data_IF_797999849622
#
_entry.id   IF_797999849622
#
_cell.length_a   1.000
_cell.length_b   1.000
_cell.length_c   1.000
_cell.angle_alpha   90.00
_cell.angle_beta   90.00
_cell.angle_gamma   90.00
#
_symmetry.space_group_name_H-M   'P 1'
#
loop_
_entity.id
_entity.type
_entity.pdbx_description
1 polymer ?
#
# COMPACT_ATOMS: atom_id res chain seq x y z
N UNK A 1 29.99 -35.90 -101.84
CA UNK A 1 28.91 -37.06 -100.89
C UNK A 1 29.43 -37.75 -99.11
N UNK A 2 28.53 -37.79 -98.23
CA UNK A 2 27.06 -37.26 -97.78
C UNK A 2 27.14 -35.98 -97.37
N UNK A 3 26.49 -34.50 -98.05
CA UNK A 3 25.24 -34.64 -96.95
C UNK A 3 24.85 -35.17 -95.80
N UNK A 4 24.16 -33.88 -95.34
CA UNK A 4 23.50 -33.79 -93.72
C UNK A 4 22.86 -32.77 -93.45
N UNK A 5 21.96 -32.40 -94.59
CA UNK A 5 21.01 -30.97 -93.74
C UNK A 5 20.48 -30.18 -92.71
N UNK A 6 20.48 -28.76 -92.85
CA UNK A 6 19.53 -27.72 -92.43
C UNK A 6 18.37 -27.92 -91.21
N UNK A 7 18.48 -27.38 -90.48
CA UNK A 7 17.72 -27.02 -89.56
C UNK A 7 18.25 -25.73 -88.30
N UNK A 8 17.75 -24.97 -88.63
CA UNK A 8 17.61 -23.67 -87.86
C UNK A 8 16.26 -23.62 -87.24
N UNK A 9 16.48 -23.62 -85.66
CA UNK A 9 15.61 -23.52 -84.67
C UNK A 9 15.79 -22.17 -83.97
N UNK A 10 14.27 -21.05 -84.03
CA UNK A 10 14.61 -19.91 -83.44
C UNK A 10 14.79 -19.87 -81.78
N UNK A 11 15.21 -18.54 -81.72
CA UNK A 11 15.75 -18.04 -80.67
C UNK A 11 14.28 -17.62 -79.46
N UNK A 12 14.15 -18.18 -78.35
CA UNK A 12 13.03 -18.29 -77.73
C UNK A 12 13.79 -17.29 -76.32
N UNK A 13 13.00 -15.59 -76.60
CA UNK A 13 13.76 -15.18 -75.60
C UNK A 13 13.08 -14.83 -74.22
N UNK A 14 14.53 -15.59 -73.61
CA UNK A 14 13.86 -15.88 -71.85
C UNK A 14 13.86 -14.34 -71.20
N UNK A 15 12.28 -14.78 -70.82
CA UNK A 15 12.06 -13.61 -69.50
C UNK A 15 12.28 -13.45 -68.39
N UNK A 16 13.49 -12.20 -68.32
CA UNK A 16 13.87 -11.99 -67.07
C UNK A 16 12.78 -11.68 -66.26
N UNK A 17 12.67 -12.71 -64.62
CA UNK A 17 11.35 -12.50 -63.63
C UNK A 17 12.17 -10.88 -62.94
N UNK A 18 11.07 -10.41 -62.34
CA UNK A 18 11.35 -9.03 -61.83
C UNK A 18 12.22 -9.25 -60.68
N UNK A 19 12.39 -8.12 -60.18
CA UNK A 19 13.01 -8.23 -58.69
C UNK A 19 11.92 -7.91 -57.42
N UNK A 20 11.91 -9.16 -56.81
CA UNK A 20 11.05 -9.37 -55.61
C UNK A 20 11.13 -8.19 -54.19
N UNK A 21 10.26 -7.13 -54.47
CA UNK A 21 10.07 -6.23 -53.43
C UNK A 21 9.04 -6.98 -52.37
N UNK A 22 9.78 -7.74 -51.67
CA UNK A 22 9.04 -8.05 -50.71
C UNK A 22 10.10 -7.93 -49.31
N UNK A 23 11.03 -7.38 -49.06
CA UNK A 23 11.30 -6.39 -47.75
C UNK A 23 10.42 -6.42 -46.61
N UNK A 24 9.43 -7.14 -46.19
CA UNK A 24 8.50 -6.90 -45.02
C UNK A 24 9.35 -6.52 -43.62
N UNK A 25 10.02 -5.41 -43.79
CA UNK A 25 10.23 -4.80 -42.31
C UNK A 25 9.23 -5.17 -41.09
N UNK A 26 9.24 -6.49 -40.52
CA UNK A 26 8.72 -6.87 -39.36
C UNK A 26 8.66 -5.61 -38.44
N UNK A 27 8.03 -4.69 -38.08
CA UNK A 27 8.06 -3.69 -37.26
C UNK A 27 8.06 -4.86 -36.37
N UNK A 28 8.63 -4.85 -34.70
CA UNK A 28 8.70 -5.05 -33.50
C UNK A 28 7.55 -4.35 -32.89
N UNK A 29 6.27 -4.93 -32.74
CA UNK A 29 4.87 -4.48 -32.24
C UNK A 29 5.41 -4.69 -30.98
N UNK A 30 6.37 -3.77 -30.35
CA UNK A 30 6.44 -3.50 -28.82
C UNK A 30 4.89 -3.14 -28.13
N UNK A 31 4.53 -4.19 -27.89
CA UNK A 31 3.24 -4.43 -26.73
C UNK A 31 3.16 -3.47 -26.42
N UNK A 32 3.13 -2.20 -25.74
CA UNK A 32 3.36 -1.22 -24.51
C UNK A 32 1.75 -1.52 -24.06
N UNK A 33 2.19 -2.11 -23.06
CA UNK A 33 0.63 -2.54 -22.25
C UNK A 33 0.03 -1.44 -21.95
N UNK A 34 -1.50 -1.68 -22.14
CA UNK A 34 -2.05 -0.79 -21.43
C UNK A 34 -2.09 0.23 -20.08
N UNK A 35 -2.73 1.60 -20.43
CA UNK A 35 -2.09 2.26 -19.27
C UNK A 35 -2.53 1.66 -17.71
N UNK A 36 -4.05 0.88 -17.85
CA UNK A 36 -4.35 0.77 -17.06
C UNK A 36 -3.59 -0.74 -16.55
N UNK A 37 -2.92 -1.48 -17.09
CA UNK A 37 -2.00 -2.84 -16.80
C UNK A 37 -1.05 -2.26 -16.07
N UNK A 38 -0.18 -1.43 -16.70
CA UNK A 38 0.92 -0.67 -16.04
C UNK A 38 1.06 -0.56 -14.51
N UNK A 39 -1.04 0.03 -13.78
CA UNK A 39 -1.00 0.47 -13.18
C UNK A 39 -1.08 -0.91 -12.27
N UNK A 40 -1.72 -2.18 -12.49
CA UNK A 40 -2.02 -3.04 -12.04
C UNK A 40 -0.41 -3.55 -11.42
N UNK A 41 0.28 -3.92 -12.77
CA UNK A 41 2.19 -4.07 -12.50
C UNK A 41 2.56 -3.76 -11.35
N UNK A 42 2.27 -1.76 -11.03
CA UNK A 42 3.08 -1.16 -10.01
C UNK A 42 1.92 -1.97 -8.57
N UNK A 43 0.98 -2.28 -8.70
CA UNK A 43 0.43 -2.63 -7.35
C UNK A 43 0.81 -3.95 -7.22
N UNK A 44 0.94 -4.92 -8.43
CA UNK A 44 1.24 -6.32 -7.71
C UNK A 44 3.11 -6.44 -7.51
N UNK A 45 3.86 -4.90 -7.75
CA UNK A 45 5.21 -5.20 -7.22
C UNK A 45 5.24 -4.18 -5.95
N UNK A 46 4.12 -3.78 -5.32
CA UNK A 46 4.49 -3.15 -4.33
C UNK A 46 4.39 -3.98 -2.82
N UNK A 47 5.20 -3.90 -2.15
CA UNK A 47 6.07 -4.46 -1.39
C UNK A 47 5.38 -4.59 0.50
N UNK A 48 4.67 -3.42 -0.07
CA UNK A 48 3.99 -3.24 1.29
C UNK A 48 2.11 -4.52 1.30
N UNK A 49 1.59 -3.96 2.24
CA UNK A 49 0.44 -4.78 2.47
C UNK A 49 -1.10 -4.54 1.23
N UNK A 50 -0.87 -3.25 0.65
CA UNK A 50 -1.82 -2.93 -0.70
C UNK A 50 -1.63 -4.07 -1.38
N UNK A 51 0.16 -4.13 -1.68
CA UNK A 51 0.35 -5.00 -3.24
C UNK A 51 0.22 -6.64 -2.21
N UNK A 52 0.46 -7.31 -1.33
CA UNK A 52 0.21 -8.27 -0.90
C UNK A 52 -1.52 -8.75 -0.78
N UNK A 53 -2.21 -7.54 -0.73
CA UNK A 53 -3.56 -8.16 -0.87
C UNK A 53 -4.45 -8.16 -1.88
N UNK A 54 -3.43 -7.22 -2.91
CA UNK A 54 -3.99 -7.00 -4.28
C UNK A 54 -3.76 -8.64 -5.18
N UNK A 55 -2.39 -8.96 -4.76
CA UNK A 55 -1.64 -10.08 -5.44
C UNK A 55 -2.57 -10.96 -4.61
N UNK A 56 -2.94 -12.00 -3.56
CA UNK A 56 -3.84 -12.65 -3.30
C UNK A 56 -5.40 -12.26 -3.39
N UNK A 57 -5.80 -11.10 -3.94
CA UNK A 57 -7.32 -11.21 -4.71
C UNK A 57 -6.84 -11.45 -6.28
N UNK A 58 -5.79 -11.11 -6.49
CA UNK A 58 -6.11 -11.48 -7.81
C UNK A 58 -6.04 -13.50 -7.75
N UNK A 59 -5.93 -14.00 -7.01
CA UNK A 59 -5.41 -15.58 -7.40
C UNK A 59 -6.76 -16.00 -6.62
N UNK A 60 -7.96 -15.35 -6.23
CA UNK A 60 -9.52 -15.50 -6.56
C UNK A 60 -9.24 -15.71 -4.58
N UNK A 61 -8.50 -15.35 -3.61
CA UNK A 61 -8.73 -15.54 -2.51
C UNK A 61 -9.79 -14.91 -1.33
N UNK A 62 -10.72 -15.65 -0.77
CA UNK A 62 -11.74 -14.77 0.03
C UNK A 62 -11.21 -14.07 1.32
N UNK A 63 -11.49 -12.68 1.67
CA UNK A 63 -10.77 -12.57 2.81
C UNK A 63 -10.29 -12.65 4.14
N UNK A 64 -11.06 -13.90 4.30
CA UNK A 64 -11.13 -14.60 5.43
C UNK A 64 -9.52 -15.42 4.97
N UNK A 65 -9.37 -16.09 4.06
CA UNK A 65 -8.46 -16.94 3.65
C UNK A 65 -6.93 -15.87 3.56
N UNK A 66 -7.26 -14.49 2.80
CA UNK A 66 -6.50 -13.06 2.81
C UNK A 66 -5.32 -12.90 4.06
N UNK A 67 -6.60 -12.86 5.14
CA UNK A 67 -6.26 -12.21 6.58
C UNK A 67 -5.24 -13.60 7.12
N UNK A 68 -5.58 -14.94 7.11
CA UNK A 68 -5.25 -16.47 7.56
C UNK A 68 -3.82 -16.09 6.77
N UNK A 69 -3.33 -16.10 5.43
CA UNK A 69 -2.01 -16.25 4.63
C UNK A 69 -1.42 -14.71 4.94
N UNK A 70 -1.58 -13.96 5.48
CA UNK A 70 -1.06 -12.61 5.92
C UNK A 70 -0.71 -12.43 7.67
N UNK A 71 -1.21 -13.45 8.51
CA UNK A 71 -1.33 -13.77 9.58
C UNK A 71 -1.84 -12.84 10.21
N UNK A 72 -3.20 -11.96 9.62
CA UNK A 72 -3.55 -11.08 10.41
C UNK A 72 -5.11 -11.27 11.30
N UNK A 73 -5.39 -11.15 12.28
CA UNK A 73 -6.56 -11.90 13.08
C UNK A 73 -8.01 -11.28 12.43
N UNK A 74 -7.76 -10.29 11.82
CA UNK A 74 -9.11 -10.16 11.21
C UNK A 74 -9.36 -9.57 9.87
N UNK A 75 -10.31 -9.55 9.09
CA UNK A 75 -10.03 -9.86 7.48
C UNK A 75 -10.73 -8.52 7.15
N UNK A 76 -10.98 -7.55 7.83
CA UNK A 76 -11.75 -6.17 7.39
C UNK A 76 -10.94 -5.36 6.70
N UNK A 77 -9.54 -5.61 7.08
CA UNK A 77 -8.45 -4.67 6.25
C UNK A 77 -8.33 -5.24 5.01
N UNK A 78 -8.79 -6.42 4.02
CA UNK A 78 -8.84 -6.64 3.20
C UNK A 78 -9.94 -5.86 2.27
N UNK A 79 -10.74 -5.41 2.81
CA UNK A 79 -11.91 -5.05 1.94
C UNK A 79 -11.62 -3.13 1.96
N UNK A 80 -10.42 -2.43 2.85
CA UNK A 80 -10.10 -1.26 2.67
C UNK A 80 -8.60 -1.74 1.54
N UNK A 81 -7.65 -2.30 1.55
CA UNK A 81 -7.21 -2.46 0.40
C UNK A 81 -7.61 -2.94 -0.86
N UNK A 82 -8.22 -3.74 -0.75
CA UNK A 82 -9.57 -4.24 -2.36
C UNK A 82 -9.88 -2.59 -2.78
N UNK A 83 -10.79 -2.14 -1.82
CA UNK A 83 -10.93 -0.40 -2.22
C UNK A 83 -9.61 0.26 -2.92
N UNK A 84 -8.96 0.31 -2.45
CA UNK A 84 -7.94 1.47 -2.56
C UNK A 84 -7.28 1.07 -3.93
N UNK A 85 -6.96 -0.46 -4.38
CA UNK A 85 -6.68 -0.83 -5.14
C UNK A 85 -7.50 -0.56 -6.25
N UNK A 86 -9.15 -0.33 -6.38
CA UNK A 86 -9.85 -0.65 -7.42
C UNK A 86 -9.86 1.16 -7.54
N UNK A 87 -9.89 2.00 -6.03
CA UNK A 87 -10.00 3.16 -7.00
C UNK A 87 -8.24 3.87 -7.56
N UNK A 88 -7.69 2.93 -7.45
CA UNK A 88 -5.99 3.40 -8.20
C UNK A 88 -6.00 3.01 -9.71
N UNK A 89 -7.05 1.56 -10.19
CA UNK A 89 -7.50 1.19 -11.38
C UNK A 89 -8.77 1.96 -11.78
N UNK A 90 -9.43 2.28 -11.31
CA UNK A 90 -10.75 2.34 -11.78
C UNK A 90 -11.43 4.41 -11.30
N UNK A 91 -10.94 4.22 -10.81
CA UNK A 91 -11.45 5.69 -9.82
C UNK A 91 -12.32 5.29 -9.13
N UNK A 92 -13.05 4.49 -8.51
CA UNK A 92 -14.20 4.49 -7.96
C UNK A 92 -14.47 5.01 -6.59
N UNK A 93 -15.49 6.00 -6.78
CA UNK A 93 -15.72 6.62 -5.71
C UNK A 93 -16.60 5.89 -4.27
N UNK A 94 -15.88 6.52 -3.24
CA UNK A 94 -16.35 5.91 -1.38
C UNK A 94 -17.39 6.93 -1.24
N UNK A 95 -18.25 6.75 -0.64
CA UNK A 95 -19.25 7.55 0.49
C UNK A 95 -18.92 7.35 1.56
N UNK A 96 -17.62 6.86 2.44
CA UNK A 96 -17.32 7.10 3.93
C UNK A 96 -16.03 8.06 3.87
N UNK A 97 -15.92 8.80 4.97
CA UNK A 97 -14.96 9.48 4.72
C UNK A 97 -13.67 9.24 5.17
N UNK A 98 -13.01 8.33 5.96
CA UNK A 98 -12.57 8.05 6.16
C UNK A 98 -11.71 6.77 5.17
N UNK A 99 -12.65 5.80 4.22
CA UNK A 99 -12.26 4.54 3.33
C UNK A 99 -11.52 5.88 1.97
N UNK A 100 -12.52 6.85 1.93
CA UNK A 100 -11.84 8.09 0.57
C UNK A 100 -10.70 8.76 0.71
N UNK A 101 -10.57 9.36 2.60
CA UNK A 101 -9.23 9.29 2.99
C UNK A 101 -7.86 8.69 2.58
N UNK A 102 -8.32 7.43 2.93
CA UNK A 102 -6.99 6.54 2.86
C UNK A 102 -6.77 5.72 1.52
N UNK A 103 -8.04 5.99 0.26
CA UNK A 103 -7.88 5.71 -0.74
C UNK A 103 -6.54 6.84 -1.34
N UNK A 104 -6.93 7.90 -1.26
CA UNK A 104 -6.21 9.78 -1.88
C UNK A 104 -4.49 9.67 -1.03
N UNK A 105 -4.43 8.88 -0.35
CA UNK A 105 -3.68 8.63 0.21
C UNK A 105 -2.34 7.89 -0.16
N UNK A 106 -3.31 6.34 -0.47
CA UNK A 106 -2.83 5.29 -1.44
C UNK A 106 -2.10 5.57 -2.87
N UNK A 107 -2.87 6.55 -3.38
CA UNK A 107 -3.13 6.70 -4.63
C UNK A 107 -1.70 7.54 -5.01
N UNK A 108 -1.47 8.81 -3.66
CA UNK A 108 -0.44 9.65 -3.52
C UNK A 108 1.11 8.84 -3.47
N UNK A 109 0.68 7.66 -2.89
CA UNK A 109 2.12 6.89 -3.09
C UNK A 109 2.08 6.38 -4.14
N UNK A 110 1.09 5.34 -4.58
CA UNK A 110 1.24 5.17 -5.65
C UNK A 110 1.81 6.21 -7.49
N UNK A 111 1.50 7.54 -6.66
CA UNK A 111 2.01 7.86 -7.72
C UNK A 111 3.36 8.63 -7.80
N UNK A 112 3.94 8.39 -6.29
CA UNK A 112 5.30 8.89 -6.36
C UNK A 112 5.69 7.47 -6.83
N UNK A 113 5.74 6.34 -6.53
CA UNK A 113 6.27 5.58 -6.36
C UNK A 113 6.70 5.10 -8.36
N UNK A 114 4.97 5.26 -9.11
CA UNK A 114 5.16 5.49 -10.45
C UNK A 114 6.14 6.42 -11.45
N UNK A 115 6.28 7.18 -10.65
CA UNK A 115 7.60 8.82 -10.99
C UNK A 115 8.50 7.70 -12.11
N UNK A 116 8.93 8.30 -12.98
CA UNK A 116 10.05 7.30 -14.30
C UNK A 116 9.78 5.72 -14.24
N UNK A 117 8.83 5.26 -13.79
CA UNK A 117 8.46 4.09 -14.29
C UNK A 117 7.19 3.56 -14.70
N UNK A 118 6.49 4.29 -14.96
CA UNK A 118 4.84 4.49 -15.01
C UNK A 118 4.85 5.59 -17.01
N UNK A 119 4.17 5.23 -17.82
CA UNK A 119 4.07 5.86 -18.76
C UNK A 119 3.40 6.73 -18.67
N UNK A 120 3.36 8.01 -19.93
CA UNK A 120 2.87 9.00 -19.34
C UNK A 120 1.37 9.35 -19.16
N UNK A 121 0.46 7.80 -19.83
CA UNK A 121 -1.00 7.59 -20.09
C UNK A 121 -1.13 6.92 -18.98
N UNK A 122 -0.15 5.85 -18.57
CA UNK A 122 -1.01 5.23 -16.87
C UNK A 122 -0.36 6.23 -16.00
N UNK A 123 0.33 7.25 -16.01
CA UNK A 123 0.29 8.62 -14.79
C UNK A 123 -0.67 9.80 -15.18
N UNK A 124 -1.01 9.89 -15.83
CA UNK A 124 -2.26 10.26 -16.49
C UNK A 124 -3.51 9.54 -15.92
N UNK A 125 -3.82 8.69 -16.19
CA UNK A 125 -4.83 7.44 -15.56
C UNK A 125 -4.85 7.87 -13.86
N UNK A 126 -3.90 7.54 -13.44
CA UNK A 126 -3.90 7.54 -12.21
C UNK A 126 -4.25 8.63 -11.53
N UNK A 127 -3.34 10.09 -12.06
CA UNK A 127 -4.06 10.97 -11.33
C UNK A 127 -5.44 11.38 -11.26
N UNK A 128 -6.08 10.94 -12.93
CA UNK A 128 -7.35 11.10 -12.96
C UNK A 128 -8.04 10.27 -12.30
N UNK A 129 -8.01 8.98 -11.75
CA UNK A 129 -8.74 8.43 -10.71
C UNK A 129 -8.28 9.08 -9.49
N UNK A 130 -7.39 9.66 -8.92
CA UNK A 130 -7.12 10.23 -7.93
C UNK A 130 -8.17 11.63 -7.59
N UNK A 131 -8.16 12.29 -8.88
CA UNK A 131 -9.06 13.59 -8.78
C UNK A 131 -10.79 13.42 -8.80
N UNK A 132 -10.84 12.08 -9.28
CA UNK A 132 -12.44 11.75 -9.16
C UNK A 132 -12.59 10.99 -7.26
N UNK A 133 -11.94 10.34 -7.04
CA UNK A 133 -12.07 10.12 -5.54
C UNK A 133 -11.58 11.57 -4.90
N UNK A 134 -11.34 12.15 -5.04
CA UNK A 134 -10.90 13.54 -4.27
C UNK A 134 -12.71 14.26 -4.10
N UNK A 135 -13.00 14.49 -5.35
CA UNK A 135 -14.56 14.96 -6.11
C UNK A 135 -15.17 14.39 -5.08
N UNK A 136 -15.59 13.12 -4.97
CA UNK A 136 -16.81 12.39 -4.76
C UNK A 136 -17.44 12.60 -3.27
N UNK A 137 -16.58 13.67 -2.34
CA UNK A 137 -17.28 14.64 -1.48
C UNK A 137 -18.53 15.29 -1.62
N UNK A 138 -17.97 16.43 -2.68
CA UNK A 138 -19.07 17.18 -3.11
C UNK A 138 -20.86 16.21 -3.73
N UNK A 139 -20.68 15.19 -4.04
CA UNK A 139 -21.58 14.49 -4.48
C UNK A 139 -22.08 13.52 -4.05
N UNK A 140 -21.82 13.22 -2.23
CA UNK A 140 -22.18 12.24 -1.59
C UNK A 140 -23.16 11.96 -1.07
N UNK A 141 -24.41 11.55 -1.03
CA UNK A 141 -25.68 11.66 -0.29
C UNK A 141 -25.33 11.63 1.56
N UNK A 142 -25.55 12.54 1.73
CA UNK A 142 -25.41 12.69 3.39
C UNK A 142 -25.89 11.46 3.93
N UNK A 143 -27.19 10.99 3.79
CA UNK A 143 -27.49 9.79 4.27
C UNK A 143 -26.79 8.69 4.29
N UNK A 144 -26.39 8.52 3.48
CA UNK A 144 -25.45 7.35 2.41
C UNK A 144 -24.19 7.34 3.33
N UNK A 145 -23.49 9.20 3.32
CA UNK A 145 -22.13 9.08 4.23
C UNK A 145 -22.26 8.83 5.59
N UNK A 146 -23.30 9.02 6.29
CA UNK A 146 -23.39 8.98 7.57
C UNK A 146 -23.71 7.54 7.79
N UNK A 147 -24.78 6.52 7.28
CA UNK A 147 -23.99 5.49 7.52
C UNK A 147 -22.89 4.76 7.52
N UNK A 148 -22.38 5.15 6.13
CA UNK A 148 -20.79 4.90 6.20
C UNK A 148 -20.02 4.89 7.44
N UNK A 149 -19.87 6.34 7.90
CA UNK A 149 -19.12 6.53 8.75
C UNK A 149 -19.47 5.61 9.96
N UNK A 150 -20.66 5.88 10.42
CA UNK A 150 -21.28 5.11 11.46
C UNK A 150 -20.92 3.65 11.74
N UNK A 151 -21.13 2.68 10.43
CA UNK A 151 -20.78 1.16 10.45
C UNK A 151 -18.71 1.61 10.84
N UNK A 152 -18.12 1.90 10.02
CA UNK A 152 -16.85 2.47 10.30
C UNK A 152 -16.41 2.52 11.79
N UNK A 153 -17.36 3.34 12.72
CA UNK A 153 -16.93 3.55 14.32
C UNK A 153 -17.32 2.18 14.64
N UNK A 154 -18.25 1.57 14.35
CA UNK A 154 -19.00 0.22 15.50
C UNK A 154 -17.93 -0.99 14.96
N UNK A 155 -17.13 -0.57 14.01
CA UNK A 155 -16.02 -2.03 13.84
C UNK A 155 -14.68 -1.69 14.36
N UNK A 156 -14.35 -0.28 14.17
CA UNK A 156 -13.37 0.28 15.11
C UNK A 156 -13.41 -0.36 16.77
N UNK A 157 -14.40 -0.16 17.14
CA UNK A 157 -14.83 -0.07 18.71
C UNK A 157 -15.02 -2.24 18.62
N UNK A 158 -15.44 -2.41 17.67
CA UNK A 158 -15.39 -4.32 18.06
C UNK A 158 -14.19 -4.57 18.03
N UNK A 159 -12.99 -4.10 17.03
CA UNK A 159 -11.41 -5.12 16.59
C UNK A 159 -11.12 -4.16 18.36
N UNK A 160 -11.31 -2.90 19.18
CA UNK A 160 -10.84 -2.67 20.42
C UNK A 160 -11.09 -3.52 21.49
N UNK A 161 -12.21 -4.18 21.14
CA UNK A 161 -12.75 -5.11 22.42
C UNK A 161 -11.69 -6.57 21.82
N UNK A 162 -11.47 -6.62 20.97
CA UNK A 162 -10.58 -8.03 20.58
C UNK A 162 -9.33 -7.95 21.28
N UNK A 163 -9.06 -6.66 21.47
CA UNK A 163 -7.53 -7.07 21.99
C UNK A 163 -7.52 -6.81 23.46
N UNK A 164 -8.62 -6.92 24.36
CA UNK A 164 -8.37 -7.28 25.47
C UNK A 164 -7.77 -8.20 26.30
N UNK A 165 -6.82 -7.94 27.44
CA UNK A 165 -6.59 -8.74 27.84
C UNK A 165 -4.72 -9.53 26.83
N UNK A 166 -5.21 -9.04 25.85
CA UNK A 166 -3.71 -9.53 24.91
C UNK A 166 -2.59 -8.80 25.13
N UNK A 167 -1.36 -9.70 25.36
CA UNK A 167 0.09 -8.75 25.59
C UNK A 167 0.70 -8.53 23.95
N UNK A 168 1.17 -7.66 23.59
CA UNK A 168 1.92 -7.41 22.64
C UNK A 168 2.57 -6.15 22.81
N UNK A 169 2.93 -5.70 21.48
CA UNK A 169 3.77 -4.53 20.56
C UNK A 169 2.51 -3.84 20.49
N UNK A 170 2.33 -2.76 20.65
CA UNK A 170 1.48 -1.71 20.14
C UNK A 170 1.97 -0.08 19.63
N UNK A 171 2.17 0.14 18.21
CA UNK A 171 2.34 1.30 17.81
C UNK A 171 1.01 2.57 17.56
N UNK A 172 1.56 3.63 18.30
CA UNK A 172 0.10 4.67 17.97
C UNK A 172 0.96 6.01 17.48
N UNK A 173 0.40 6.66 16.48
CA UNK A 173 0.62 8.20 16.00
C UNK A 173 -0.36 9.26 16.31
N UNK A 174 0.21 10.38 16.39
CA UNK A 174 -0.62 11.58 16.27
C UNK A 174 -1.09 11.78 14.88
N UNK A 175 -2.67 12.28 14.72
CA UNK A 175 -3.50 12.54 13.77
C UNK A 175 -2.62 13.24 12.65
N UNK A 176 -2.32 14.82 12.97
CA UNK A 176 -1.27 15.39 12.20
C UNK A 176 0.00 14.68 11.99
N UNK A 177 0.86 14.01 12.67
CA UNK A 177 1.55 13.07 11.89
C UNK A 177 1.41 12.35 10.90
N UNK A 178 0.52 11.58 11.15
CA UNK A 178 -0.47 10.44 10.02
C UNK A 178 -0.93 11.39 8.63
N UNK A 179 -1.05 13.04 8.88
CA UNK A 179 -1.33 13.98 7.97
C UNK A 179 -0.30 14.68 7.55
N UNK A 180 0.60 14.96 8.29
CA UNK A 180 1.64 15.41 7.49
C UNK A 180 2.65 14.90 7.53
N UNK A 181 3.12 14.00 6.96
CA UNK A 181 4.68 12.91 7.06
C UNK A 181 5.70 13.74 6.83
N UNK A 182 6.56 13.83 8.43
CA UNK A 182 7.92 13.91 8.37
C UNK A 182 8.44 14.32 7.34
N UNK A 183 8.75 12.50 6.80
CA UNK A 183 9.63 12.67 5.66
C UNK A 183 8.72 11.95 4.29
N UNK A 184 7.82 12.82 3.58
CA UNK A 184 7.39 11.95 2.84
C UNK A 184 8.18 11.35 1.34
N UNK A 185 9.36 11.76 1.25
CA UNK A 185 10.13 11.14 0.43
C UNK A 185 10.38 9.38 0.61
N UNK A 186 10.43 9.14 1.70
CA UNK A 186 10.67 7.53 2.20
C UNK A 186 8.79 6.81 2.95
N UNK A 187 7.85 7.74 2.68
CA UNK A 187 6.70 7.73 3.74
C UNK A 187 6.54 7.46 4.83
N UNK A 188 7.92 8.15 5.38
CA UNK A 188 7.98 7.73 6.97
C UNK A 188 7.55 8.90 7.74
N UNK A 189 6.98 8.91 9.08
CA UNK A 189 6.33 10.00 9.98
C UNK A 189 6.73 9.30 11.33
N UNK A 190 6.21 9.91 12.52
CA UNK A 190 6.53 9.97 13.99
C UNK A 190 5.71 8.53 14.92
N UNK A 191 6.14 7.92 14.64
CA UNK A 191 5.42 6.22 14.75
C UNK A 191 5.29 5.92 16.34
N UNK A 192 5.21 5.82 17.56
CA UNK A 192 5.18 5.54 18.69
C UNK A 192 5.20 3.95 18.90
N UNK A 193 6.18 3.10 19.39
CA UNK A 193 6.37 1.73 19.37
C UNK A 193 6.64 1.34 20.38
N UNK A 194 5.88 0.59 21.32
CA UNK A 194 6.06 0.18 22.57
C UNK A 194 5.07 -1.24 22.79
N UNK A 195 5.46 -1.96 24.07
CA UNK A 195 4.84 -3.01 24.75
C UNK A 195 3.42 -2.62 25.64
N UNK A 196 2.51 -3.93 25.67
CA UNK A 196 1.57 -3.80 27.24
C UNK A 196 1.39 -5.42 27.35
N UNK A 197 1.27 -5.59 28.52
CA UNK A 197 0.18 -7.12 28.85
C UNK A 197 -0.78 -6.56 28.62
N UNK A 198 -1.89 -5.92 27.81
CA UNK A 198 -2.46 -5.88 27.91
C UNK A 198 -2.90 -4.42 27.08
N UNK A 199 -3.07 -4.65 25.66
CA UNK A 199 -2.87 -3.34 24.38
C UNK A 199 -4.33 -2.51 24.60
N UNK A 200 -5.46 -3.31 25.08
CA UNK A 200 -6.72 -2.74 25.37
C UNK A 200 -6.80 -1.50 26.40
N UNK A 201 -6.10 -1.96 27.55
CA UNK A 201 -6.29 -0.88 28.57
C UNK A 201 -5.30 -0.36 28.63
N UNK A 202 -3.81 -0.19 27.15
CA UNK A 202 -3.22 0.45 27.28
C UNK A 202 -3.65 1.93 26.39
N UNK A 203 -4.54 1.15 25.40
CA UNK A 203 -5.08 1.80 24.22
C UNK A 203 -6.11 3.11 25.11
N UNK A 204 -7.29 2.25 25.89
CA UNK A 204 -7.73 3.29 26.51
C UNK A 204 -7.41 4.80 27.55
N UNK A 205 -5.79 3.85 28.57
CA UNK A 205 -4.49 5.06 28.91
C UNK A 205 -4.71 6.22 28.19
N UNK A 206 -3.99 5.60 27.46
CA UNK A 206 -3.57 7.02 26.19
C UNK A 206 -5.10 7.97 25.47
N UNK A 207 -6.09 7.39 25.07
CA UNK A 207 -7.29 7.63 24.77
C UNK A 207 -8.03 8.74 25.98
N UNK A 208 -8.13 8.37 26.96
CA UNK A 208 -8.71 8.86 28.55
C UNK A 208 -7.67 10.03 28.88
N UNK A 209 -6.45 9.86 28.61
CA UNK A 209 -5.13 10.83 28.98
C UNK A 209 -5.24 11.93 28.37
N UNK A 210 -5.92 12.41 27.63
CA UNK A 210 -5.99 13.61 26.88
C UNK A 210 -5.08 14.74 27.92
N UNK A 211 -3.75 14.97 27.77
CA UNK A 211 -3.10 15.84 28.74
C UNK A 211 -3.20 16.94 28.32
N UNK A 212 -3.45 18.61 29.91
CA UNK A 212 -4.11 20.14 28.96
C UNK A 212 -3.01 20.09 28.24
N UNK A 213 -1.87 19.87 27.84
CA UNK A 213 -1.22 20.46 26.77
C UNK A 213 -0.65 19.74 25.79
N UNK A 214 -1.32 18.80 25.51
CA UNK A 214 -1.28 18.04 23.80
C UNK A 214 -2.94 17.52 23.50
N UNK A 215 -3.70 18.29 22.57
CA UNK A 215 -5.33 18.71 22.08
C UNK A 215 -5.48 17.25 21.65
N UNK A 216 -4.73 16.61 20.44
CA UNK A 216 -5.31 15.42 19.71
C UNK A 216 -4.95 14.00 20.58
N UNK A 217 -6.13 13.43 20.21
CA UNK A 217 -5.96 11.70 20.78
C UNK A 217 -4.80 11.23 20.13
N UNK A 218 -4.26 10.34 20.33
CA UNK A 218 -3.41 9.00 19.73
C UNK A 218 -4.20 8.19 19.32
N UNK A 219 -3.91 7.96 17.87
CA UNK A 219 -4.41 7.31 16.67
C UNK A 219 -3.27 5.88 16.79
N UNK A 220 -4.36 4.70 17.05
CA UNK A 220 -3.72 3.50 17.30
C UNK A 220 -3.37 3.45 15.65
N UNK A 221 -2.19 2.67 15.58
CA UNK A 221 -1.83 2.39 13.81
C UNK A 221 -1.71 0.86 13.98
N UNK A 222 -1.17 0.53 14.44
CA UNK A 222 -0.86 -1.43 14.71
C UNK A 222 -1.08 -1.93 15.90
N UNK A 223 -1.36 -3.15 15.98
CA UNK A 223 -1.29 -4.11 17.38
C UNK A 223 -0.64 -5.02 16.71
N UNK A 224 0.63 -6.30 17.50
CA UNK A 224 1.01 -7.34 17.09
C UNK A 224 0.47 -8.26 18.83
N UNK A 225 0.49 -8.96 18.08
CA UNK A 225 0.44 -10.26 19.62
C UNK A 225 1.94 -10.49 19.77
N UNK A 226 2.12 -10.80 21.07
CA UNK A 226 3.65 -11.32 21.83
C UNK A 226 3.05 -12.10 22.93
N UNK A 227 3.67 -13.15 23.20
CA UNK A 227 3.81 -14.03 24.50
C UNK A 227 4.23 -13.07 25.82
N UNK A 228 3.41 -13.09 26.76
CA UNK A 228 4.06 -12.51 27.83
C UNK A 228 5.32 -12.66 28.40
N UNK A 229 5.94 -13.72 28.52
CA UNK A 229 7.06 -13.82 28.74
C UNK A 229 8.41 -13.30 28.17
N UNK A 230 7.87 -13.24 27.42
CA UNK A 230 8.79 -12.36 25.80
C UNK A 230 8.70 -11.09 25.64
N UNK A 231 8.02 -10.28 25.97
CA UNK A 231 7.32 -9.12 26.07
C UNK A 231 8.16 -7.95 25.87
N UNK A 232 9.13 -8.29 26.22
CA UNK A 232 10.34 -7.21 26.97
C UNK A 232 11.43 -7.42 25.79
N UNK A 233 11.67 -8.81 25.71
CA UNK A 233 12.78 -8.96 24.35
C UNK A 233 12.22 -8.69 23.08
N UNK A 234 10.92 -8.84 23.16
CA UNK A 234 10.25 -8.91 21.37
C UNK A 234 10.21 -7.41 21.35
N UNK A 235 10.03 -6.32 22.30
CA UNK A 235 9.88 -5.08 22.45
C UNK A 235 11.28 -4.39 21.86
N UNK A 236 12.29 -4.84 22.44
CA UNK A 236 14.17 -4.69 22.41
C UNK A 236 14.43 -5.19 21.58
N UNK A 237 14.42 -6.01 20.71
CA UNK A 237 14.51 -6.27 19.23
C UNK A 237 13.47 -5.85 18.21
N UNK A 238 12.22 -5.35 18.30
CA UNK A 238 11.73 -4.65 17.52
C UNK A 238 12.09 -2.97 17.08
N UNK A 239 12.36 -2.03 18.30
CA UNK A 239 13.59 -1.16 18.84
C UNK A 239 14.64 -1.27 18.58
N UNK A 240 15.54 -2.29 18.11
CA UNK A 240 17.13 -2.80 17.58
C UNK A 240 16.56 -2.73 15.86
N UNK A 241 15.81 -3.23 15.21
CA UNK A 241 15.31 -3.44 13.56
C UNK A 241 15.09 -2.05 13.51
N UNK A 242 14.67 -1.24 14.21
CA UNK A 242 14.19 0.42 13.70
C UNK A 242 15.37 1.01 13.91
N UNK A 243 16.20 1.05 14.93
CA UNK A 243 17.10 1.85 15.08
C UNK A 243 18.28 1.09 13.70
N UNK A 244 18.61 0.09 13.85
CA UNK A 244 19.47 -0.58 12.48
C UNK A 244 19.15 0.05 10.84
N UNK A 245 17.79 -0.01 10.95
CA UNK A 245 17.48 0.80 9.97
C UNK A 245 17.19 2.14 9.76
N UNK A 246 17.93 2.58 10.55
CA UNK A 246 18.01 4.12 10.42
C UNK A 246 16.81 4.52 10.28
N UNK A 247 15.37 4.27 11.20
CA UNK A 247 14.20 5.00 11.81
C UNK A 247 14.69 5.51 12.60
N UNK A 248 15.40 6.18 13.66
CA UNK A 248 16.03 7.46 14.47
C UNK A 248 14.84 8.35 14.63
N UNK A 249 14.25 8.73 15.76
CA UNK A 249 13.79 9.93 15.90
C UNK A 249 14.62 11.15 15.55
N UNK A 250 14.52 12.13 14.27
CA UNK A 250 15.37 13.05 14.30
C UNK A 250 15.19 14.11 15.29
N UNK A 251 14.46 14.21 15.94
CA UNK A 251 14.22 15.57 17.59
C UNK A 251 14.82 14.77 18.34
N UNK A 252 15.78 13.56 18.50
CA UNK A 252 16.63 13.14 19.89
C UNK A 252 18.06 13.76 19.18
N UNK A 253 18.47 14.83 18.70
CA UNK A 253 20.14 15.48 18.35
C UNK A 253 20.57 15.76 20.06
N UNK A 254 21.80 15.08 20.23
CA UNK A 254 22.39 14.44 21.27
C UNK A 254 22.42 13.41 22.01
N UNK A 255 23.70 13.28 22.95
CA UNK A 255 23.76 12.40 23.71
C UNK A 255 22.48 12.31 25.14
N UNK A 256 21.13 12.59 25.02
CA UNK A 256 20.65 12.83 26.16
C UNK A 256 20.37 11.22 26.20
N UNK A 257 20.53 11.13 27.83
CA UNK A 257 20.32 9.66 28.56
C UNK A 257 19.11 9.68 29.24
N UNK A 258 18.05 10.84 28.58
CA UNK A 258 16.60 10.66 29.12
C UNK A 258 15.96 9.63 28.11
N UNK A 259 15.41 8.53 29.38
CA UNK A 259 13.93 7.49 28.48
C UNK A 259 13.16 8.22 27.96
N UNK A 260 12.98 9.39 27.74
CA UNK A 260 11.76 10.29 27.17
C UNK A 260 11.55 10.19 25.49
N UNK A 261 10.95 9.60 24.80
CA UNK A 261 11.18 9.58 23.24
C UNK A 261 12.11 8.95 22.85
N UNK A 262 12.41 7.67 23.40
CA UNK A 262 13.23 6.24 23.22
C UNK A 262 12.55 5.51 22.58
N UNK A 263 11.06 5.47 22.55
CA UNK A 263 9.99 4.96 22.04
C UNK A 263 9.32 5.55 20.42
N UNK A 264 9.75 6.89 19.90
CA UNK A 264 9.36 7.26 19.15
C UNK A 264 9.93 6.75 17.87
N UNK A 265 9.92 6.37 16.64
CA UNK A 265 10.54 6.57 15.54
C UNK A 265 10.29 7.05 14.20
N UNK A 266 10.96 7.35 13.29
CA UNK A 266 10.92 8.03 12.15
C UNK A 266 10.82 6.92 10.99
N UNK A 267 9.21 6.30 10.65
CA UNK A 267 9.09 4.87 10.50
C UNK A 267 7.45 4.96 9.73
N UNK A 268 7.45 3.76 8.83
CA UNK A 268 6.00 4.12 8.15
C UNK A 268 4.90 1.84 8.90
N UNK A 269 3.65 2.11 8.03
CA UNK A 269 3.26 0.94 8.54
C UNK A 269 3.53 -0.30 8.15
N UNK A 270 4.35 -0.18 6.63
CA UNK A 270 4.98 -1.25 5.45
C UNK A 270 5.35 -1.83 6.69
N UNK A 271 7.29 -0.49 7.19
CA UNK A 271 7.93 -1.29 7.81
C UNK A 271 8.05 -1.94 9.19
N UNK A 272 7.05 -2.04 10.06
CA UNK A 272 6.42 -2.03 10.55
C UNK A 272 6.05 -3.67 10.45
N UNK A 273 5.02 -3.69 9.41
CA UNK A 273 4.61 -4.72 9.30
C UNK A 273 5.46 -6.12 8.75
N UNK A 274 6.67 -5.06 8.01
CA UNK A 274 7.89 -5.95 8.03
C UNK A 274 8.54 -6.71 9.15
N UNK A 275 8.86 -5.89 10.20
CA UNK A 275 9.19 -6.37 11.35
C UNK A 275 8.54 -7.35 12.05
N UNK A 276 7.23 -7.36 12.23
CA UNK A 276 6.32 -8.23 12.88
C UNK A 276 6.49 -9.64 11.67
N UNK A 277 6.20 -9.31 10.57
CA UNK A 277 6.88 -11.00 9.97
C UNK A 277 8.21 -11.42 10.02
N UNK A 278 9.35 -10.83 10.22
CA UNK A 278 10.09 -10.82 10.56
C UNK A 278 10.84 -11.63 11.79
N UNK A 279 10.02 -11.33 13.24
CA UNK A 279 9.56 -11.70 14.50
C UNK A 279 8.63 -12.31 14.22
N UNK A 280 8.09 -13.23 13.38
CA UNK A 280 6.56 -13.96 13.15
C UNK A 280 5.42 -13.31 14.79
N UNK A 281 5.07 -12.30 14.32
CA UNK A 281 4.20 -11.75 15.27
C UNK A 281 2.94 -11.70 14.53
N UNK A 282 1.67 -12.18 15.15
CA UNK A 282 0.53 -12.04 14.74
C UNK A 282 0.35 -10.76 14.86
N UNK A 283 -0.52 -10.19 13.62
CA UNK A 283 -1.28 -9.00 13.47
C UNK A 283 -2.20 -8.89 14.39
N UNK A 284 -2.68 -8.16 15.30
CA UNK A 284 -4.01 -8.29 15.81
C UNK A 284 -4.97 -6.57 15.30
N UNK A 285 -4.47 -5.94 15.15
CA UNK A 285 -4.85 -4.94 14.35
C UNK A 285 -4.06 -3.73 13.18
N UNK A 286 -4.91 -3.21 12.52
CA UNK A 286 -4.50 -2.96 11.19
C UNK A 286 -5.03 -1.43 11.47
N UNK A 287 -4.44 -0.31 12.27
CA UNK A 287 -4.95 1.04 12.13
C UNK A 287 -4.80 1.62 10.62
N UNK A 288 -5.53 2.68 10.36
CA UNK A 288 -5.20 3.17 9.35
C UNK A 288 -5.70 5.03 9.59
N UNK A 289 -4.95 5.94 9.56
CA UNK A 289 -5.02 7.52 10.09
C UNK A 289 -6.61 7.63 9.35
N UNK A 290 -7.70 8.20 10.78
CA UNK A 290 -8.69 9.05 10.49
C UNK A 290 -8.88 10.61 10.52
N UNK A 291 -7.82 10.55 10.44
CA UNK A 291 -7.03 12.05 10.52
C UNK A 291 -6.08 12.27 9.12
N UNK A 292 -7.23 12.48 7.96
CA UNK A 292 -6.44 12.99 6.85
C UNK A 292 -7.02 13.86 5.96
N UNK A 293 -6.94 15.22 6.52
CA UNK A 293 -7.51 16.40 6.14
C UNK A 293 -6.32 17.59 7.08
N UNK A 294 -5.71 17.57 5.74
CA UNK A 294 -5.60 19.35 5.10
C UNK A 294 -4.65 19.39 3.70
#
# INVERSE_FOLDING_TARGET
MPDFEDHAEPVTNSQIPPPSTEDVTSEVVVDVPAPRAEIEDLLRDHEGRLGDVFRLSEQGLEPDQIAEALDVATSNFVYTYRYQSQAALDGKPTAGSVMRRQAVGALNTLIKLGRGRLSPDAMALLKSNLARVEASEDEADPVAAAEADSKEQFEAATTLGELAGVAGIYAFSYGWYLESLVDSGRGNTLIKVGRASDIANRIKQHTAGARTHMPEPLALVRAYEAGRDELHAIEKHFHELLETAGHFNPRRTGKSTSEVGKEWFLTNEDFLDSIAKALRLRTLYIGQSEFSSE
#
